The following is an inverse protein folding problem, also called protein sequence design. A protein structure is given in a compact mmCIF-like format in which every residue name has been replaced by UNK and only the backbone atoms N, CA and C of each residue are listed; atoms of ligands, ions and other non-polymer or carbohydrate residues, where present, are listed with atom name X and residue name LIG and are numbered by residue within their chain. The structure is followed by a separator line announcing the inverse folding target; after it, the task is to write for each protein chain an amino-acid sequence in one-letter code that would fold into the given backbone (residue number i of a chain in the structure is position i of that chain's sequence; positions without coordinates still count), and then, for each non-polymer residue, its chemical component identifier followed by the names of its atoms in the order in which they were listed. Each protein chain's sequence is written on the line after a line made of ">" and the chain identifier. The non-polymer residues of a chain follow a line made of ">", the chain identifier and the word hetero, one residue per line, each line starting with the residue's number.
data_IF_340637747333
#
_entry.id   IF_340637747333
#
_cell.length_a   1.000
_cell.length_b   1.000
_cell.length_c   1.000
_cell.angle_alpha   90.00
_cell.angle_beta   90.00
_cell.angle_gamma   90.00
#
_symmetry.space_group_name_H-M   'P 1'
#
loop_
_entity.id
_entity.type
_entity.pdbx_description
1 polymer ?
#
# COMPACT_ATOMS: atom_id res chain seq x y z
N UNK A 1 -24.55 11.12 -20.03
CA UNK A 1 -23.29 11.48 -19.86
C UNK A 1 -22.51 12.50 -19.19
N UNK A 2 -22.11 12.70 -18.19
CA UNK A 2 -21.86 13.74 -17.09
C UNK A 2 -20.77 14.30 -17.61
N UNK A 3 -21.22 15.94 -18.06
CA UNK A 3 -19.86 17.04 -18.40
C UNK A 3 -18.61 17.00 -17.56
N UNK A 4 -17.58 16.61 -18.40
CA UNK A 4 -16.01 16.29 -17.66
C UNK A 4 -15.76 14.64 -17.62
N UNK A 5 -16.48 13.94 -17.86
CA UNK A 5 -15.98 12.94 -18.00
C UNK A 5 -15.15 11.82 -18.71
N UNK A 6 -15.16 12.97 -19.61
CA UNK A 6 -13.95 12.40 -21.05
C UNK A 6 -12.64 13.21 -20.55
N UNK A 7 -12.95 14.43 -19.88
CA UNK A 7 -11.63 15.24 -19.21
C UNK A 7 -11.10 14.35 -18.08
N UNK A 8 -11.65 13.55 -17.09
CA UNK A 8 -11.35 13.30 -16.01
C UNK A 8 -10.71 11.94 -16.54
N UNK A 9 -11.35 11.38 -17.80
CA UNK A 9 -10.48 9.98 -18.74
C UNK A 9 -9.59 10.18 -18.83
N UNK A 10 -9.06 11.26 -19.74
CA UNK A 10 -7.67 11.77 -19.69
C UNK A 10 -6.92 11.87 -18.91
N UNK A 11 -7.09 12.52 -17.93
CA UNK A 11 -6.48 13.07 -16.43
C UNK A 11 -5.96 11.70 -15.89
N UNK A 12 -6.67 11.18 -15.83
CA UNK A 12 -6.73 9.07 -15.29
C UNK A 12 -5.66 8.81 -16.07
N UNK A 13 -5.54 8.77 -17.64
CA UNK A 13 -4.42 8.29 -18.53
C UNK A 13 -3.33 8.84 -17.87
N UNK A 14 -2.87 10.16 -18.12
CA UNK A 14 -2.12 11.18 -18.01
C UNK A 14 -1.33 10.40 -16.74
N UNK A 15 -2.31 10.42 -15.86
CA UNK A 15 -1.65 9.94 -14.55
C UNK A 15 -0.93 8.24 -14.18
N UNK A 16 -1.94 7.57 -15.38
CA UNK A 16 -1.11 6.13 -15.10
C UNK A 16 -0.19 6.00 -15.96
N UNK A 17 0.00 6.58 -16.87
CA UNK A 17 1.11 6.69 -17.62
C UNK A 17 2.41 6.80 -16.60
N UNK A 18 2.66 8.00 -16.09
CA UNK A 18 3.49 8.83 -15.23
C UNK A 18 3.86 7.96 -13.99
N UNK A 19 2.48 7.21 -13.42
CA UNK A 19 2.59 7.13 -11.59
C UNK A 19 1.74 5.96 -11.53
N UNK A 20 1.59 5.41 -12.89
CA UNK A 20 0.46 3.84 -12.65
C UNK A 20 1.42 2.70 -11.75
N UNK A 21 2.40 2.64 -11.58
CA UNK A 21 3.05 1.77 -9.98
C UNK A 21 1.95 1.65 -8.92
N UNK A 22 1.72 0.53 -8.36
CA UNK A 22 1.40 0.46 -7.18
C UNK A 22 2.96 0.55 -5.81
N UNK A 23 2.85 0.61 -4.49
CA UNK A 23 3.67 1.03 -3.68
C UNK A 23 4.18 -0.92 -3.59
N UNK A 24 3.30 -1.46 -3.26
CA UNK A 24 3.51 -3.02 -3.62
C UNK A 24 4.72 -3.26 -4.97
N UNK A 25 3.96 -2.54 -6.33
CA UNK A 25 4.29 -3.29 -7.40
C UNK A 25 6.23 -2.57 -7.55
N UNK A 26 6.47 -1.39 -6.91
CA UNK A 26 7.65 -0.63 -6.27
C UNK A 26 8.37 -1.50 -5.41
N UNK A 27 8.19 -1.67 -4.54
CA UNK A 27 8.44 -2.84 -3.73
C UNK A 27 9.68 -4.21 -3.90
N UNK A 28 9.01 -4.64 -5.33
CA UNK A 28 9.07 -5.82 -5.98
C UNK A 28 7.96 -7.05 -5.17
N UNK A 29 7.14 -6.61 -4.58
CA UNK A 29 5.84 -7.31 -4.22
C UNK A 29 5.01 -7.42 -5.67
N UNK A 30 5.23 -8.70 -5.84
CA UNK A 30 4.08 -9.23 -7.23
C UNK A 30 2.79 -9.86 -6.42
N UNK A 31 2.36 -8.88 -6.19
CA UNK A 31 0.60 -9.11 -5.49
C UNK A 31 0.04 -9.98 -5.83
N UNK A 32 -0.20 -10.90 -4.89
CA UNK A 32 -1.00 -12.18 -5.45
C UNK A 32 -1.93 -12.87 -4.24
N UNK A 33 -3.49 -13.14 -4.41
CA UNK A 33 -4.01 -13.75 -2.90
C UNK A 33 -3.30 -15.17 -2.77
N UNK A 34 -2.06 -14.89 -1.91
CA UNK A 34 -1.02 -16.00 -1.70
C UNK A 34 -0.68 -15.62 -0.11
N UNK A 35 -0.32 -16.49 0.31
CA UNK A 35 0.47 -15.97 1.80
C UNK A 35 1.70 -15.31 1.65
N UNK A 36 2.70 -16.09 0.96
CA UNK A 36 3.94 -14.88 1.12
C UNK A 36 3.75 -13.32 0.08
N UNK A 37 3.12 -13.26 -1.15
CA UNK A 37 2.97 -11.80 -1.61
C UNK A 37 2.17 -10.94 -0.23
N UNK A 38 0.70 -11.31 0.14
CA UNK A 38 0.13 -10.80 1.16
C UNK A 38 0.98 -10.33 2.36
N UNK A 39 1.63 -11.25 3.04
CA UNK A 39 2.79 -10.69 4.12
C UNK A 39 3.93 -9.68 3.57
N UNK A 40 4.41 -10.13 2.45
CA UNK A 40 5.34 -8.74 2.25
C UNK A 40 4.75 -7.73 2.23
N UNK A 41 3.14 -7.33 1.36
CA UNK A 41 2.66 -6.40 1.67
C UNK A 41 1.72 -6.01 2.86
N UNK A 42 1.74 -6.47 3.82
CA UNK A 42 1.93 -6.54 5.13
C UNK A 42 3.31 -5.88 6.37
N UNK A 43 4.36 -6.56 5.82
CA UNK A 43 5.85 -5.59 6.00
C UNK A 43 6.31 -4.34 5.39
N UNK A 44 5.93 -4.33 3.93
CA UNK A 44 5.52 -3.13 3.96
C UNK A 44 4.92 -1.84 4.21
N UNK A 45 3.33 -1.93 4.75
CA UNK A 45 2.66 -1.39 4.98
C UNK A 45 3.37 -1.06 6.41
N UNK A 46 3.52 -2.14 7.63
CA UNK A 46 4.30 -1.64 8.18
C UNK A 46 5.49 -0.10 8.45
N UNK A 47 5.98 -0.46 7.32
CA UNK A 47 7.35 0.44 7.22
C UNK A 47 6.50 1.87 6.92
N UNK A 48 5.83 1.84 6.22
CA UNK A 48 4.61 3.13 5.79
C UNK A 48 4.17 3.82 6.67
N UNK A 49 3.82 3.16 7.86
CA UNK A 49 2.91 3.88 8.57
C UNK A 49 4.15 4.81 9.95
N UNK A 50 5.11 4.89 9.55
CA UNK A 50 6.07 5.25 10.33
C UNK A 50 5.77 6.94 9.36
N UNK A 51 6.41 8.00 10.19
CA UNK A 51 6.29 9.14 9.60
C UNK A 51 8.08 9.43 9.21
N UNK A 52 7.78 8.56 7.84
CA UNK A 52 9.01 8.46 6.81
C UNK A 52 8.09 8.67 5.88
N UNK A 53 9.30 9.26 4.47
CA UNK A 53 9.00 8.97 2.96
C UNK A 53 8.38 7.63 2.69
N UNK A 54 8.10 7.57 1.77
CA UNK A 54 7.26 6.19 1.21
C UNK A 54 8.52 5.71 -0.11
N UNK A 55 9.31 6.69 -0.20
CA UNK A 55 10.37 6.27 -0.89
C UNK A 55 11.64 4.83 -0.07
N UNK A 56 11.84 5.71 1.43
CA UNK A 56 12.58 5.56 2.19
C UNK A 56 12.18 3.97 3.00
N UNK A 57 10.83 3.67 2.62
CA UNK A 57 9.81 2.59 3.26
C UNK A 57 10.14 1.34 2.31
N UNK A 58 10.15 1.98 0.88
CA UNK A 58 9.85 1.25 -0.57
C UNK A 58 11.56 0.35 -0.24
N UNK A 59 12.30 1.57 -0.33
CA UNK A 59 13.38 0.86 -0.62
C UNK A 59 14.07 -0.47 0.72
N UNK A 60 13.60 0.31 1.77
CA UNK A 60 13.62 -0.96 2.85
C UNK A 60 12.89 -2.08 3.09
N UNK A 61 11.96 -2.46 2.55
CA UNK A 61 11.11 -3.31 2.12
C UNK A 61 11.88 -4.23 0.95
N UNK A 62 12.41 -3.69 -0.01
CA UNK A 62 13.10 -4.67 -1.09
C UNK A 62 14.32 -5.13 -0.31
N UNK A 63 15.14 -4.11 0.72
CA UNK A 63 16.02 -4.99 1.24
C UNK A 63 15.70 -5.93 2.02
N UNK A 64 14.77 -6.04 3.23
CA UNK A 64 14.24 -7.14 3.90
C UNK A 64 14.17 -8.20 2.79
N UNK A 65 13.43 -8.04 1.79
CA UNK A 65 12.82 -8.81 0.58
C UNK A 65 14.39 -9.84 0.19
N UNK A 66 15.01 -8.87 -0.19
CA UNK A 66 16.23 -9.00 -0.52
C UNK A 66 17.38 -9.93 0.30
N UNK A 67 17.08 -9.58 1.29
CA UNK A 67 17.68 -10.52 2.52
C UNK A 67 16.55 -11.84 2.93
N UNK A 68 15.44 -12.57 1.96
CA UNK A 68 14.70 -13.74 2.49
C UNK A 68 13.60 -13.14 3.52
N UNK A 69 13.58 -12.09 4.02
CA UNK A 69 12.51 -12.33 4.91
C UNK A 69 11.11 -11.77 4.32
N UNK A 70 10.28 -12.51 3.25
CA UNK A 70 9.57 -12.78 2.79
C UNK A 70 8.16 -13.70 3.42
N UNK A 71 8.23 -14.24 4.16
CA UNK A 71 7.10 -15.15 5.06
C UNK A 71 7.29 -14.62 6.31
N UNK A 72 6.07 -15.07 7.09
CA UNK A 72 6.41 -14.75 8.93
C UNK A 72 7.00 -15.75 9.36
N UNK A 73 7.52 -17.16 9.35
CA UNK A 73 8.13 -17.80 9.34
C UNK A 73 9.84 -17.30 9.09
N UNK A 74 10.04 -17.13 7.95
CA UNK A 74 11.60 -16.48 7.45
C UNK A 74 12.33 -15.34 8.56
N UNK A 75 11.06 -14.20 8.60
CA UNK A 75 11.08 -12.26 9.33
C UNK A 75 11.13 -12.80 11.04
N UNK A 76 10.45 -14.33 11.40
CA UNK A 76 10.80 -14.45 12.60
C UNK A 76 12.17 -15.56 12.78
N UNK A 77 12.81 -16.28 12.18
CA UNK A 77 13.74 -16.98 11.74
C UNK A 77 15.36 -15.77 11.98
N UNK A 78 14.56 -15.14 11.23
CA UNK A 78 15.70 -13.91 10.97
C UNK A 78 16.00 -12.76 12.73
N UNK A 79 17.50 -13.02 12.95
CA UNK A 79 17.45 -12.11 14.29
C UNK A 79 17.21 -10.77 14.10
N UNK A 80 17.24 -10.20 15.10
CA UNK A 80 16.87 -8.78 15.32
C UNK A 80 18.03 -8.00 14.51
N UNK A 81 18.95 -8.30 14.18
CA UNK A 81 20.12 -7.79 13.78
C UNK A 81 20.39 -7.73 12.39
N UNK A 82 19.87 -8.67 12.18
CA UNK A 82 20.06 -9.18 10.48
C UNK A 82 18.37 -8.03 9.88
N UNK A 83 17.58 -7.88 10.84
CA UNK A 83 16.51 -6.67 10.22
C UNK A 83 16.93 -5.30 10.52
N UNK A 84 17.56 -5.22 11.21
CA UNK A 84 18.45 -3.80 11.49
C UNK A 84 18.93 -3.45 10.33
N UNK A 85 20.10 -4.38 9.90
CA UNK A 85 21.26 -4.49 8.89
C UNK A 85 20.36 -3.92 7.74
N UNK A 86 19.13 -4.91 7.18
CA UNK A 86 18.29 -4.73 6.24
C UNK A 86 17.67 -2.98 6.30
N UNK A 87 17.24 -3.02 7.54
CA UNK A 87 16.77 -1.67 7.23
C UNK A 87 17.68 -0.18 6.71
N UNK A 88 18.66 -0.73 7.32
CA UNK A 88 19.63 0.13 7.28
C UNK A 88 20.36 0.45 6.21
N UNK A 89 20.38 -0.71 5.03
CA UNK A 89 20.65 -0.51 3.49
C UNK A 89 19.78 0.45 3.01
N UNK A 90 18.09 0.17 3.45
CA UNK A 90 17.55 1.28 2.97
C UNK A 90 17.24 2.16 3.46
N UNK A 91 18.34 2.57 3.94
CA UNK A 91 18.46 4.36 4.82
C UNK A 91 17.28 4.19 6.11
N UNK A 92 16.31 3.31 6.18
CA UNK A 92 15.55 3.29 7.90
C UNK A 92 16.17 3.99 9.37
N UNK A 93 16.68 4.26 8.94
CA UNK A 93 17.72 4.40 10.16
C UNK A 93 16.98 5.49 11.32
N UNK A 94 16.37 5.88 11.36
CA UNK A 94 15.55 6.19 11.93
C UNK A 94 14.54 5.69 13.04
N UNK A 95 14.06 4.67 12.68
CA UNK A 95 13.01 3.47 13.36
C UNK A 95 13.52 1.96 13.19
N UNK A 96 14.81 1.74 12.57
CA UNK A 96 15.50 0.41 12.22
C UNK A 96 14.99 -0.43 13.49
N UNK A 97 15.29 -0.04 14.81
CA UNK A 97 15.64 -0.68 15.96
C UNK A 97 13.91 -1.44 16.26
N UNK A 98 13.16 -0.08 16.83
CA UNK A 98 11.61 -0.46 16.93
C UNK A 98 10.65 -1.08 16.31
N UNK A 99 11.47 -0.67 14.83
CA UNK A 99 10.41 -1.86 13.26
C UNK A 99 11.15 -2.90 13.28
N UNK A 100 12.33 -3.43 14.16
CA UNK A 100 12.78 -4.56 13.27
C UNK A 100 12.09 -5.58 14.83
N UNK A 101 11.82 -5.03 15.93
CA UNK A 101 11.18 -5.26 16.80
C UNK A 101 9.85 -5.84 16.21
N UNK A 102 8.83 -4.47 15.90
CA UNK A 102 7.62 -4.76 15.60
C UNK A 102 7.09 -5.74 14.34
N UNK A 103 8.37 -5.81 13.39
CA UNK A 103 8.24 -6.80 12.24
C UNK A 103 8.23 -8.56 12.68
N UNK A 104 9.17 -8.48 13.73
CA UNK A 104 9.20 -9.98 14.50
C UNK A 104 7.94 -10.34 15.47
N UNK A 105 7.72 -9.19 16.23
CA UNK A 105 6.38 -9.34 16.75
C UNK A 105 5.24 -9.60 15.64
N UNK A 106 5.28 -8.76 14.91
CA UNK A 106 3.47 -8.73 13.68
C UNK A 106 3.90 -10.30 12.86
N UNK A 107 5.33 -10.87 12.92
CA UNK A 107 5.43 -12.15 12.24
C UNK A 107 4.93 -13.40 13.40
N UNK A 108 4.83 -13.45 14.26
CA UNK A 108 4.71 -14.15 15.12
C UNK A 108 2.66 -14.09 15.83
N UNK A 109 2.53 -13.16 15.49
CA UNK A 109 1.08 -12.85 15.35
C UNK A 109 0.25 -13.23 14.34
N UNK A 110 1.16 -13.19 13.41
CA UNK A 110 0.74 -13.58 11.47
C UNK A 110 0.51 -15.09 12.29
N UNK A 111 1.31 -15.89 12.84
CA UNK A 111 1.67 -17.61 12.67
C UNK A 111 0.79 -18.28 13.74
N UNK A 112 0.65 -17.47 14.73
CA UNK A 112 -0.08 -17.46 16.01
C UNK A 112 -1.68 -17.61 16.19
N UNK A 113 -2.00 -16.51 14.75
CA UNK A 113 -3.64 -16.48 14.94
C UNK A 113 -3.93 -16.59 13.52
N UNK A 114 -2.98 -16.84 12.64
CA UNK A 114 -3.59 -17.19 10.91
C UNK A 114 -2.63 -17.64 10.87
N UNK A 115 -1.94 -18.60 11.35
CA UNK A 115 -0.77 -19.92 10.54
C UNK A 115 -0.53 -19.15 9.41
N UNK A 116 0.13 -18.05 9.81
CA UNK A 116 1.06 -17.28 8.82
C UNK A 116 0.10 -16.96 7.13
N UNK A 117 -0.92 -17.34 6.96
CA UNK A 117 -1.74 -16.86 6.16
C UNK A 117 -2.55 -15.41 6.49
N UNK A 118 -2.92 -14.59 5.74
CA UNK A 118 -3.75 -13.43 6.07
C UNK A 118 -5.12 -13.36 5.08
N UNK A 119 -4.91 -14.25 4.44
CA UNK A 119 -6.52 -14.55 4.02
C UNK A 119 -7.02 -15.27 4.83
N UNK A 120 -6.98 -15.88 5.60
CA UNK A 120 -7.51 -16.54 7.19
C UNK A 120 -8.53 -14.75 7.96
N UNK A 121 -7.08 -13.97 8.05
CA UNK A 121 -7.63 -12.74 8.58
C UNK A 121 -8.39 -11.93 7.35
N UNK A 122 -8.93 -12.38 6.49
CA UNK A 122 -9.78 -11.74 5.15
C UNK A 122 -11.18 -12.74 5.82
N UNK A 123 -11.09 -14.10 5.63
CA UNK A 123 -11.86 -15.02 5.89
C UNK A 123 -12.73 -14.77 7.52
N UNK A 124 -11.84 -13.80 8.03
CA UNK A 124 -12.68 -13.87 9.84
C UNK A 124 -12.90 -12.38 9.70
N UNK A 125 -12.80 -11.62 8.59
CA UNK A 125 -13.19 -10.25 8.71
C UNK A 125 -14.53 -10.40 7.72
N UNK A 126 -14.99 -11.75 7.24
CA UNK A 126 -16.08 -11.46 6.34
C UNK A 126 -15.71 -10.71 5.09
N UNK A 127 -14.72 -10.90 4.69
CA UNK A 127 -14.36 -9.49 3.48
C UNK A 127 -15.17 -8.19 3.44
N UNK A 128 -15.07 -7.68 4.66
CA UNK A 128 -15.48 -6.32 5.31
C UNK A 128 -14.52 -5.30 5.42
N UNK A 129 -13.98 -4.17 4.82
CA UNK A 129 -13.33 -3.43 5.37
C UNK A 129 -13.25 -2.54 6.28
N UNK A 130 -14.32 -2.70 7.08
CA UNK A 130 -14.01 -1.78 8.16
C UNK A 130 -13.84 -3.49 9.43
N UNK A 131 -14.06 -4.69 9.03
CA UNK A 131 -13.64 -5.82 10.02
C UNK A 131 -11.79 -5.89 9.72
N UNK A 132 -11.56 -5.68 8.22
CA UNK A 132 -10.17 -6.12 8.16
C UNK A 132 -9.05 -5.01 8.91
N UNK A 133 -9.52 -3.33 9.11
CA UNK A 133 -9.05 -2.37 9.34
C UNK A 133 -8.70 -2.93 11.00
N UNK A 134 -10.21 -3.19 11.80
CA UNK A 134 -9.95 -3.74 12.81
C UNK A 134 -8.68 -5.14 13.12
N UNK A 135 -8.42 -6.24 12.33
CA UNK A 135 -7.43 -7.08 12.33
C UNK A 135 -6.30 -6.21 11.94
N UNK A 136 -6.04 -5.18 11.30
CA UNK A 136 -5.03 -5.61 10.65
C UNK A 136 -4.47 -4.48 11.59
N UNK A 137 -5.01 -3.21 12.35
CA UNK A 137 -4.23 -2.41 13.73
C UNK A 137 -4.09 -3.57 14.67
N UNK A 138 -4.01 -4.62 14.60
CA UNK A 138 -3.83 -5.61 15.74
C UNK A 138 -2.42 -5.51 15.52
N UNK A 139 -1.97 -5.58 14.58
CA UNK A 139 0.04 -5.46 14.10
C UNK A 139 0.37 -4.75 14.39
N UNK A 140 1.64 -4.83 15.02
CA UNK A 140 2.47 -3.79 15.90
C UNK A 140 3.08 -2.75 15.09
N UNK A 141 2.91 -1.92 15.14
CA UNK A 141 3.47 -0.58 14.30
C UNK A 141 2.01 -0.66 13.29
N UNK A 142 0.99 -0.87 12.81
CA UNK A 142 0.02 -0.76 12.02
C UNK A 142 -1.13 0.27 12.99
N UNK A 143 -1.21 1.09 12.69
CA UNK A 143 -2.25 2.19 12.51
C UNK A 143 -3.25 2.77 11.82
N UNK A 144 -4.81 2.75 12.05
CA UNK A 144 -5.86 2.88 10.84
C UNK A 144 -4.88 3.27 9.25
N UNK A 145 -3.88 4.45 9.34
CA UNK A 145 -3.52 4.70 7.96
C UNK A 145 -2.86 3.63 8.19
N UNK A 146 -1.74 2.83 8.17
CA UNK A 146 -1.46 1.55 7.71
C UNK A 146 -2.42 0.49 7.12
N UNK A 147 -3.43 0.13 7.98
CA UNK A 147 -4.80 -0.38 7.53
C UNK A 147 -5.57 -0.08 6.48
N UNK A 148 -5.67 1.34 5.92
CA UNK A 148 -6.06 2.24 5.17
C UNK A 148 -4.80 2.36 3.77
N UNK A 149 -3.44 2.17 4.07
CA UNK A 149 -2.84 1.77 2.89
C UNK A 149 -2.44 0.25 2.76
N UNK A 150 -2.85 -0.89 3.65
CA UNK A 150 -2.76 -2.45 3.05
C UNK A 150 -4.29 -2.32 2.35
N UNK A 151 -5.75 -1.56 2.81
CA UNK A 151 -6.80 -2.12 1.46
C UNK A 151 -6.70 -1.16 0.74
N UNK A 152 -5.87 -0.22 0.27
CA UNK A 152 -5.79 0.43 -1.06
C UNK A 152 -5.16 -1.03 -1.90
N UNK A 153 -3.53 -0.94 -1.71
CA UNK A 153 -3.01 -1.83 -2.56
C UNK A 153 -3.99 -3.42 -2.62
N UNK A 154 -4.51 -3.85 -1.37
CA UNK A 154 -4.93 -5.25 -1.41
C UNK A 154 -6.51 -5.52 -2.45
N UNK A 155 -6.55 -4.27 -2.53
CA UNK A 155 -8.04 -4.30 -3.66
C UNK A 155 -7.17 -5.01 -5.20
N UNK A 156 -6.62 -5.00 -5.48
CA UNK A 156 -6.20 -5.52 -6.80
C UNK A 156 -6.53 -6.93 -6.86
N UNK A 157 -6.29 -7.93 -5.28
CA UNK A 157 -6.25 -9.43 -5.71
C UNK A 157 -7.62 -9.48 -4.30
N UNK A 158 -8.28 -8.79 -4.05
CA UNK A 158 -9.64 -9.01 -2.97
C UNK A 158 -10.22 -7.98 -3.45
N UNK A 159 -11.22 -8.72 -4.50
CA UNK A 159 -11.72 -7.62 -5.34
C UNK A 159 -13.23 -7.17 -4.59
N UNK A 160 -13.49 -7.87 -3.36
CA UNK A 160 -14.63 -7.56 -2.30
C UNK A 160 -14.41 -6.75 -1.77
N UNK A 161 -13.19 -5.59 -1.44
CA UNK A 161 -12.90 -4.69 -1.06
C UNK A 161 -12.51 -3.22 -1.95
N UNK A 162 -12.67 -4.50 -3.21
CA UNK A 162 -13.03 -2.72 -4.43
C UNK A 162 -14.52 -2.61 -4.73
N UNK A 163 -14.69 -0.75 -4.55
CA UNK A 163 -13.48 0.21 -4.92
C UNK A 163 -12.93 1.04 -3.56
N UNK A 164 -11.61 0.83 -3.12
CA UNK A 164 -11.30 1.29 -1.75
C UNK A 164 -10.54 2.67 -1.72
N UNK A 165 -10.96 3.49 -1.47
CA UNK A 165 -9.98 4.93 -1.58
C UNK A 165 -10.31 5.55 0.00
N UNK A 166 -8.74 5.75 0.16
CA UNK A 166 -8.38 6.24 1.59
C UNK A 166 -8.65 7.74 1.42
N UNK A 167 -8.66 8.35 2.56
CA UNK A 167 -8.43 9.96 2.40
C UNK A 167 -7.72 10.60 1.49
N UNK A 168 -6.31 9.76 1.41
CA UNK A 168 -5.46 10.30 0.57
C UNK A 168 -5.64 10.07 -0.59
N UNK A 169 -5.94 9.02 -1.12
CA UNK A 169 -6.53 8.94 -2.60
C UNK A 169 -7.47 10.11 -2.97
N UNK A 170 -8.55 10.28 -1.79
CA UNK A 170 -9.63 11.98 -2.00
C UNK A 170 -8.67 13.06 -2.15
N UNK A 171 -7.74 13.11 -1.34
CA UNK A 171 -7.09 14.42 -1.19
C UNK A 171 -6.28 14.91 -2.44
N UNK A 172 -5.58 13.50 -3.47
CA UNK A 172 -5.18 13.72 -4.49
C UNK A 172 -6.30 13.72 -5.71
N UNK A 173 -7.38 12.69 -6.09
CA UNK A 173 -8.33 13.08 -7.00
C UNK A 173 -8.40 14.97 -6.71
N UNK A 174 -8.74 15.52 -5.82
CA UNK A 174 -9.31 16.75 -5.62
C UNK A 174 -8.28 17.44 -6.05
N UNK A 175 -7.28 17.47 -5.79
CA UNK A 175 -5.43 18.40 -6.51
C UNK A 175 -6.37 18.04 -7.64
N UNK A 176 -6.83 17.24 -8.77
CA UNK A 176 -6.48 16.95 -10.05
C UNK A 176 -7.95 17.23 -10.43
N UNK A 177 -8.53 17.82 -9.56
CA UNK A 177 -10.46 18.04 -10.17
C UNK A 177 -10.92 16.79 -10.45
N UNK A 178 -10.72 15.52 -10.18
CA UNK A 178 -11.11 14.58 -10.11
C UNK A 178 -12.16 14.38 -9.64
N UNK A 179 -12.99 13.25 -9.58
CA UNK A 179 -14.22 13.06 -8.60
C UNK A 179 -13.61 12.41 -7.39
N UNK A 180 -14.41 12.88 -6.49
CA UNK A 180 -14.04 12.11 -4.80
C UNK A 180 -14.43 11.03 -3.93
N UNK A 181 -15.25 10.09 -4.72
CA UNK A 181 -16.15 9.00 -4.28
C UNK A 181 -15.13 7.85 -5.04
N UNK A 182 -14.91 6.70 -3.86
CA UNK A 182 -14.34 6.05 -4.98
C UNK A 182 -14.71 5.27 -5.93
N UNK A 183 -16.32 5.04 -5.66
CA UNK A 183 -17.11 4.30 -6.79
C UNK A 183 -16.82 5.54 -8.37
N UNK A 184 -16.71 6.66 -8.41
CA UNK A 184 -16.83 7.60 -9.48
C UNK A 184 -15.52 7.50 -9.81
N UNK A 185 -14.20 7.09 -9.13
CA UNK A 185 -12.39 7.01 -9.52
C UNK A 185 -12.99 5.92 -10.09
N UNK A 186 -13.59 4.73 -9.63
CA UNK A 186 -13.57 3.05 -10.33
C UNK A 186 -14.32 3.00 -11.89
N UNK A 187 -15.18 4.35 -11.83
CA UNK A 187 -15.98 4.52 -13.15
C UNK A 187 -15.27 5.00 -14.13
N UNK A 188 -13.87 5.61 -14.12
CA UNK A 188 -12.53 6.30 -14.51
C UNK A 188 -11.67 5.21 -15.63
N UNK A 189 -11.41 4.30 -15.03
CA UNK A 189 -10.66 3.16 -15.23
C UNK A 189 -11.07 2.23 -15.56
N UNK A 190 -10.06 0.75 -16.12
CA UNK A 190 -10.38 -0.56 -15.79
C UNK A 190 -10.19 -1.30 -14.47
N UNK A 191 -10.72 -2.68 -13.94
CA UNK A 191 -10.34 -3.17 -12.77
C UNK A 191 -8.86 -2.93 -12.01
N UNK A 192 -7.93 -3.67 -13.26
CA UNK A 192 -6.57 -3.88 -13.39
C UNK A 192 -5.66 -2.74 -12.61
N UNK A 193 -6.30 -1.77 -13.17
CA UNK A 193 -5.60 0.05 -13.29
C UNK A 193 -6.17 0.69 -12.18
N UNK A 194 -7.36 -0.02 -11.59
CA UNK A 194 -7.76 0.56 -10.12
C UNK A 194 -6.44 0.91 -8.99
N UNK A 195 -6.03 -0.56 -8.39
CA UNK A 195 -5.19 -0.17 -7.39
C UNK A 195 -3.73 0.60 -7.58
N UNK A 196 -3.74 0.76 -8.92
CA UNK A 196 -2.75 1.98 -9.91
C UNK A 196 -2.97 3.23 -9.79
N UNK A 197 -3.99 3.21 -9.59
CA UNK A 197 -4.99 4.81 -10.23
C UNK A 197 -5.17 5.32 -8.53
N UNK A 198 -5.33 4.68 -7.84
CA UNK A 198 -5.08 4.94 -5.97
C UNK A 198 -3.62 5.59 -5.71
N UNK A 199 -3.46 4.29 -6.45
CA UNK A 199 -1.61 4.90 -5.21
C UNK A 199 -0.81 5.78 -6.10
N UNK A 200 -1.40 6.39 -7.53
CA UNK A 200 -0.98 7.53 -7.96
C UNK A 200 -1.51 8.76 -7.19
N UNK A 201 -2.59 8.39 -6.73
CA UNK A 201 -3.19 9.95 -6.28
C UNK A 201 -2.77 10.04 -5.53
N UNK A 202 -2.38 8.96 -4.47
CA UNK A 202 -1.54 9.13 -3.09
C UNK A 202 -0.17 9.78 -3.67
N UNK A 203 0.22 9.52 -4.56
CA UNK A 203 1.38 10.17 -4.80
C UNK A 203 1.37 11.80 -5.17
N UNK A 204 0.23 11.95 -5.81
CA UNK A 204 0.32 13.45 -5.93
C UNK A 204 -0.35 14.24 -5.08
N UNK A 205 -1.11 13.36 -4.00
CA UNK A 205 -1.37 13.80 -2.54
C UNK A 205 -0.25 14.10 -1.58
N UNK A 206 0.76 12.93 -2.09
CA UNK A 206 2.27 13.20 -1.06
C UNK A 206 3.16 14.63 -1.63
N UNK A 207 3.38 15.13 -2.89
CA UNK A 207 3.70 15.48 -4.06
C UNK A 207 3.11 16.83 -4.73
N UNK A 208 3.29 18.07 -4.34
CA UNK A 208 2.03 18.65 -4.88
C UNK A 208 3.50 19.38 -6.45
N UNK A 209 4.09 19.28 -6.46
CA UNK A 209 5.06 18.91 -7.56
C UNK A 209 4.71 18.76 -8.81
N UNK A 210 4.30 17.27 -8.59
CA UNK A 210 3.87 16.00 -9.37
C UNK A 210 2.16 17.05 -9.81
N UNK A 211 1.33 17.10 -8.41
CA UNK A 211 0.33 17.77 -9.33
C UNK A 211 0.40 18.78 -10.33
N UNK A 212 1.29 19.43 -9.92
CA UNK A 212 1.47 20.69 -11.03
C UNK A 212 1.64 20.42 -12.30
N UNK A 213 2.80 19.24 -12.84
CA UNK A 213 3.15 18.73 -13.48
C UNK A 213 2.57 17.92 -14.59
N UNK A 214 1.09 17.70 -13.42
CA UNK A 214 -0.01 16.56 -14.44
C UNK A 214 -0.64 17.56 -15.24
N UNK A 215 -1.17 18.78 -14.30
CA UNK A 215 -2.02 20.05 -14.49
C UNK A 215 -1.43 20.71 -15.84
N UNK A 216 0.15 20.55 -15.72
CA UNK A 216 0.42 21.80 -17.22
C UNK A 216 0.62 20.76 -18.38
N UNK A 217 0.48 19.28 -18.28
CA UNK A 217 0.85 18.57 -19.56
C UNK A 217 -0.95 18.42 -20.05
N UNK A 218 -1.77 18.44 -19.24
CA UNK A 218 -3.22 18.32 -19.24
C UNK A 218 -4.13 19.31 -20.29
N UNK A 219 -3.16 20.62 -19.83
CA UNK A 219 -3.38 22.22 -20.72
C UNK A 219 -2.24 21.93 -21.81
N UNK A 220 -1.63 21.05 -22.27
CA UNK A 220 -0.70 21.36 -23.43
C UNK A 220 -1.48 20.29 -24.77
#
# INVERSE_FOLDING_TARGET
>A
MIPGARAARRTVAVLLEQQGRTFAGESGVRLADEPGPLYQLLVLVTLLSARISATVAVAAARELFAAGFRSPLAMLDASWQDRVDALGRGHYRRYDFKTSTMLGDGARLCLDRWHGDLRRLHDEAAGDAGGLRKRLVEFPGIGPTGAGIFLREVQAVWPDVAPYADSKVIDGARLLQLPSSAAELAALTTPDLLAPLMSALVRVALDRKAADAILAELDS
#
